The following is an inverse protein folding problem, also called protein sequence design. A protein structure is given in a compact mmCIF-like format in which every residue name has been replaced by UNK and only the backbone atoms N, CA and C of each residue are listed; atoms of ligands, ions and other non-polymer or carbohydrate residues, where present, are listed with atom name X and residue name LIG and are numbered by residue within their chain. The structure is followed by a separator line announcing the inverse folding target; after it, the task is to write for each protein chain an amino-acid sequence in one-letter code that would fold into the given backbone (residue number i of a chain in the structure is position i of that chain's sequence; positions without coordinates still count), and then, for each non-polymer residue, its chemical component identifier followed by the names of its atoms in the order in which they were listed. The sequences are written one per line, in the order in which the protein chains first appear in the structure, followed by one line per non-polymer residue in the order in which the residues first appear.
data_IF_369811080122
#
_entry.id   IF_369811080122
#
_cell.length_a   1.000
_cell.length_b   1.000
_cell.length_c   1.000
_cell.angle_alpha   90.00
_cell.angle_beta   90.00
_cell.angle_gamma   90.00
#
_symmetry.space_group_name_H-M   'P 1'
#
loop_
_entity.id
_entity.type
_entity.pdbx_description
1 polymer ?
#
# COMPACT_ATOMS: atom_id res chain seq x y z
N UNK A 1 -6.97 4.36 14.76
CA UNK A 1 -7.29 6.11 15.63
C UNK A 1 -5.74 6.78 15.40
N UNK A 2 -6.56 7.57 14.20
CA UNK A 2 -5.58 8.61 13.77
C UNK A 2 -5.32 9.61 14.85
N UNK A 3 -3.01 9.62 15.19
CA UNK A 3 -2.93 10.33 16.09
C UNK A 3 -2.80 12.18 15.15
N UNK A 4 -3.81 13.28 16.17
CA UNK A 4 -3.10 14.25 15.86
C UNK A 4 -2.25 15.09 16.85
N UNK A 5 -1.16 15.50 16.60
CA UNK A 5 0.30 16.50 17.08
C UNK A 5 -0.64 17.43 18.45
N UNK A 6 -1.50 18.19 17.56
CA UNK A 6 -2.22 19.59 18.05
C UNK A 6 -3.43 19.39 18.81
N UNK A 7 -3.90 17.96 18.94
CA UNK A 7 -5.44 17.80 19.54
C UNK A 7 -5.03 17.78 21.15
N UNK A 8 -3.76 19.11 22.01
CA UNK A 8 -3.58 18.67 23.06
C UNK A 8 -4.49 19.21 24.00
N UNK A 9 -5.99 18.65 23.68
CA UNK A 9 -7.32 19.88 24.22
C UNK A 9 -7.83 18.54 25.38
N UNK A 10 -6.87 17.64 25.72
CA UNK A 10 -6.37 16.27 27.05
C UNK A 10 -5.74 16.68 27.40
N UNK A 11 -5.14 17.67 28.47
CA UNK A 11 -3.80 17.75 29.34
C UNK A 11 -4.19 16.62 30.27
N UNK A 12 -5.66 16.13 30.60
CA UNK A 12 -5.73 14.63 31.55
C UNK A 12 -4.79 13.73 30.92
N UNK A 13 -5.10 13.38 29.78
CA UNK A 13 -4.73 12.02 28.73
C UNK A 13 -2.91 11.50 28.90
N UNK A 14 -2.06 12.29 29.61
CA UNK A 14 -0.79 12.22 29.60
C UNK A 14 -0.31 11.05 30.48
N UNK A 15 -1.49 10.61 30.91
CA UNK A 15 -0.75 8.95 31.91
C UNK A 15 -0.79 8.08 31.07
N UNK A 16 -1.49 8.11 29.91
CA UNK A 16 -1.58 7.07 28.99
C UNK A 16 -0.43 6.38 28.16
N UNK A 17 -0.06 5.08 28.39
CA UNK A 17 0.84 5.11 27.38
C UNK A 17 0.79 4.57 25.74
N UNK A 18 1.16 4.90 25.09
CA UNK A 18 1.02 4.75 23.85
C UNK A 18 1.79 3.45 23.79
N UNK A 19 0.81 2.30 23.29
CA UNK A 19 0.93 1.03 22.92
C UNK A 19 1.22 0.68 21.30
N UNK A 20 1.17 1.47 20.74
CA UNK A 20 1.40 1.63 19.09
C UNK A 20 1.84 0.66 18.40
N UNK A 21 3.32 1.10 19.04
CA UNK A 21 4.76 0.09 18.37
C UNK A 21 5.30 -0.13 19.45
N UNK A 22 4.34 -1.40 20.60
CA UNK A 22 5.19 -1.65 21.76
C UNK A 22 4.95 -3.39 21.34
N UNK A 23 6.09 -4.28 21.59
CA UNK A 23 5.76 -5.52 20.96
C UNK A 23 4.94 -6.53 21.88
N UNK A 24 5.01 -6.09 23.30
CA UNK A 24 4.31 -6.77 24.33
C UNK A 24 2.69 -7.20 23.63
N UNK A 25 2.27 -5.68 23.14
CA UNK A 25 1.00 -5.26 22.52
C UNK A 25 0.39 -5.53 20.80
N UNK A 26 1.73 -6.00 20.29
CA UNK A 26 1.42 -6.37 18.73
C UNK A 26 0.36 -6.95 18.37
N UNK A 27 -0.04 -7.73 18.78
CA UNK A 27 -1.10 -8.44 17.90
C UNK A 27 -2.28 -8.44 18.82
N UNK A 28 -2.94 -7.44 19.62
CA UNK A 28 -3.79 -6.70 20.05
C UNK A 28 -5.07 -6.34 19.49
N UNK A 29 -4.54 -5.85 17.95
CA UNK A 29 -5.46 -5.68 16.86
C UNK A 29 -6.02 -6.47 16.11
N UNK A 30 -5.18 -7.71 16.04
CA UNK A 30 -5.06 -8.71 14.53
C UNK A 30 -5.31 -10.09 15.49
N UNK A 31 -5.51 -11.36 14.26
CA UNK A 31 -5.42 -12.27 14.63
C UNK A 31 -4.25 -13.19 13.94
N UNK A 32 -3.73 -13.60 14.88
CA UNK A 32 -2.45 -14.40 14.59
C UNK A 32 -2.72 -15.60 13.36
N UNK A 33 -1.93 -16.15 13.33
CA UNK A 33 -2.26 -17.80 12.31
C UNK A 33 -2.49 -18.80 13.55
N UNK A 34 -2.02 -18.31 14.75
CA UNK A 34 -2.55 -19.64 15.86
C UNK A 34 -4.14 -19.32 15.90
N UNK A 35 -4.32 -18.06 16.43
CA UNK A 35 -5.88 -17.89 16.27
C UNK A 35 -7.04 -18.55 14.87
N UNK A 36 -6.68 -18.05 13.71
CA UNK A 36 -7.09 -18.52 12.73
C UNK A 36 -7.69 -19.94 12.61
N UNK A 37 -6.20 -20.56 13.09
CA UNK A 37 -5.98 -22.41 13.29
C UNK A 37 -7.21 -23.05 14.09
N UNK A 38 -6.78 -21.92 15.49
CA UNK A 38 -8.19 -22.46 16.99
C UNK A 38 -8.81 -22.18 16.48
N UNK A 39 -9.62 -21.32 16.49
CA UNK A 39 -10.85 -20.98 16.52
C UNK A 39 -11.78 -20.75 14.84
N UNK A 40 -11.37 -20.63 14.03
CA UNK A 40 -11.39 -20.42 12.48
C UNK A 40 -11.41 -21.76 11.84
N UNK A 41 -10.54 -22.57 12.00
CA UNK A 41 -10.23 -23.67 10.57
C UNK A 41 -11.47 -24.27 10.27
N UNK A 42 -12.62 -24.21 11.29
CA UNK A 42 -13.78 -25.42 10.51
C UNK A 42 -14.45 -23.89 9.43
N UNK A 43 -14.13 -22.70 9.50
CA UNK A 43 -15.03 -21.68 9.04
C UNK A 43 -14.46 -21.15 7.71
N UNK A 44 -12.94 -21.76 7.59
CA UNK A 44 -11.83 -21.61 6.58
C UNK A 44 -11.70 -22.92 5.65
N UNK A 45 -12.38 -23.99 6.38
CA UNK A 45 -12.46 -25.32 5.32
C UNK A 45 -12.72 -24.86 4.09
N UNK A 46 -11.96 -24.87 2.68
CA UNK A 46 -12.20 -25.54 1.38
C UNK A 46 -11.39 -23.61 0.74
N UNK A 47 -10.66 -22.72 1.85
CA UNK A 47 -9.66 -22.08 1.09
C UNK A 47 -7.87 -22.35 1.60
N UNK A 48 -7.38 -22.31 0.46
CA UNK A 48 -5.91 -22.20 0.43
C UNK A 48 -5.45 -21.42 1.90
N UNK A 49 -4.65 -21.78 3.19
CA UNK A 49 -3.95 -20.79 3.79
C UNK A 49 -3.50 -19.88 3.49
N UNK A 50 -2.67 -20.55 2.94
CA UNK A 50 -1.14 -19.28 1.70
C UNK A 50 -2.00 -18.49 1.10
N UNK A 51 -3.18 -18.26 0.89
CA UNK A 51 -3.60 -17.41 0.11
C UNK A 51 -4.67 -16.67 0.85
N UNK A 52 -5.37 -17.38 2.15
CA UNK A 52 -5.63 -16.60 2.94
C UNK A 52 -4.64 -15.50 3.47
N UNK A 53 -3.17 -16.14 4.03
CA UNK A 53 -2.38 -15.22 4.71
C UNK A 53 -1.90 -14.24 3.70
N UNK A 54 -1.41 -14.04 2.31
CA UNK A 54 -1.17 -13.35 1.46
C UNK A 54 -2.25 -12.46 0.91
N UNK A 55 -3.68 -12.67 1.07
CA UNK A 55 -4.46 -11.49 1.00
C UNK A 55 -4.79 -10.62 2.04
N UNK A 56 -4.68 -11.18 3.38
CA UNK A 56 -5.72 -10.53 4.30
C UNK A 56 -4.23 -10.72 5.77
N UNK A 57 -3.36 -11.19 5.66
CA UNK A 57 -2.36 -10.79 6.88
C UNK A 57 -1.38 -10.25 6.45
N UNK A 58 0.02 -9.74 7.04
CA UNK A 58 0.86 -8.75 6.89
C UNK A 58 1.28 -7.40 7.50
N UNK A 59 0.03 -7.14 8.96
CA UNK A 59 0.26 -6.34 9.98
C UNK A 59 1.26 -6.46 10.76
N UNK A 60 2.16 -5.55 11.10
CA UNK A 60 3.07 -5.95 12.05
C UNK A 60 3.34 -4.74 12.79
N UNK A 61 3.01 -4.80 14.19
CA UNK A 61 3.61 -3.76 14.95
C UNK A 61 4.26 -3.74 16.26
N UNK A 62 5.42 -3.95 15.65
CA UNK A 62 7.37 -4.30 16.01
C UNK A 62 6.87 -6.00 16.74
N UNK A 63 5.64 -6.68 16.63
CA UNK A 63 5.92 -8.24 17.17
C UNK A 63 6.67 -9.21 16.02
N UNK A 64 6.94 -10.27 16.95
CA UNK A 64 7.78 -11.48 16.06
C UNK A 64 7.26 -11.75 14.81
N UNK A 65 5.57 -11.57 15.02
CA UNK A 65 4.66 -12.80 14.13
C UNK A 65 3.67 -10.91 13.56
N UNK A 66 3.35 -11.55 12.55
CA UNK A 66 2.00 -10.88 11.53
C UNK A 66 0.91 -11.15 11.99
N UNK A 67 0.18 -10.31 11.89
CA UNK A 67 -1.43 -10.87 12.38
C UNK A 67 -2.50 -10.34 11.04
N UNK A 68 -3.33 -10.95 11.20
CA UNK A 68 -4.61 -10.55 9.71
C UNK A 68 -5.58 -9.50 10.22
N UNK A 69 -6.25 -8.76 9.40
CA UNK A 69 -7.62 -7.78 9.96
C UNK A 69 -8.13 -8.51 10.05
N UNK A 70 -9.05 -8.34 11.35
CA UNK A 70 -10.28 -9.06 11.92
C UNK A 70 -11.52 -8.88 10.83
N UNK A 71 -11.38 -7.62 10.74
CA UNK A 71 -12.99 -7.54 9.50
C UNK A 71 -12.64 -8.38 8.44
N UNK A 72 -11.88 -8.15 7.75
CA UNK A 72 -10.94 -8.92 6.31
C UNK A 72 -11.58 -10.19 6.83
N UNK A 73 -11.24 -11.11 7.65
CA UNK A 73 -11.63 -12.89 7.99
C UNK A 73 -13.08 -12.76 8.26
N UNK A 74 -13.84 -11.81 9.27
CA UNK A 74 -14.57 -12.10 9.36
C UNK A 74 -15.66 -11.99 7.83
N UNK A 75 -15.25 -10.92 7.44
CA UNK A 75 -16.41 -10.97 5.62
C UNK A 75 -15.51 -11.93 4.85
N UNK A 76 -14.63 -12.33 4.77
CA UNK A 76 -14.10 -13.95 4.07
C UNK A 76 -15.47 -15.06 4.32
N UNK A 77 -15.12 -14.93 5.41
CA UNK A 77 -15.61 -16.23 5.65
C UNK A 77 -17.73 -15.87 5.80
N UNK A 78 -18.28 -14.59 6.01
CA UNK A 78 -19.36 -14.50 5.72
C UNK A 78 -19.77 -14.49 3.96
N UNK A 79 -18.83 -13.87 3.23
CA UNK A 79 -19.07 -13.67 2.24
C UNK A 79 -18.47 -15.27 1.43
N UNK A 80 -18.52 -15.86 1.64
CA UNK A 80 -18.07 -18.03 1.77
C UNK A 80 -16.98 -18.15 0.93
N UNK A 81 -15.96 -17.40 1.72
CA UNK A 81 -14.45 -17.60 0.98
C UNK A 81 -14.12 -16.34 -0.28
N UNK A 82 -14.87 -15.65 -0.75
CA UNK A 82 -14.64 -15.31 -1.64
C UNK A 82 -13.43 -13.91 -1.60
N UNK A 83 -12.65 -14.36 -2.36
CA UNK A 83 -11.32 -12.96 -2.24
C UNK A 83 -11.52 -11.92 -2.69
N UNK A 84 -11.84 -10.75 -2.02
CA UNK A 84 -11.82 -9.06 -2.08
C UNK A 84 -11.47 -8.45 -1.43
N UNK A 85 -11.06 -7.09 -1.72
CA UNK A 85 -10.97 -5.66 -0.85
C UNK A 85 -12.13 -5.32 0.07
N UNK A 86 -12.29 -6.48 1.17
CA UNK A 86 -13.06 -5.70 2.09
C UNK A 86 -12.95 -4.43 2.97
N UNK A 87 -11.97 -4.40 3.61
CA UNK A 87 -11.75 -2.87 3.94
C UNK A 87 -12.04 -1.44 2.84
N UNK A 88 -11.96 -1.64 1.79
CA UNK A 88 -11.97 -0.67 0.65
C UNK A 88 -13.31 -0.32 0.29
N UNK A 89 -14.17 -1.19 0.83
CA UNK A 89 -15.26 -1.49 0.23
C UNK A 89 -16.19 -0.01 0.84
N UNK A 90 -15.43 0.30 1.84
CA UNK A 90 -16.29 1.18 2.76
C UNK A 90 -15.86 3.01 2.91
N UNK A 91 -14.85 3.15 2.00
CA UNK A 91 -14.57 4.12 2.03
C UNK A 91 -12.98 4.51 0.91
N UNK A 92 -13.47 5.56 -0.27
CA UNK A 92 -12.84 5.58 -0.99
C UNK A 92 -11.50 6.95 -0.94
N UNK A 93 -10.37 6.26 -0.52
CA UNK A 93 -9.70 7.48 -0.09
C UNK A 93 -9.18 8.70 -0.99
N UNK A 94 -10.06 9.14 -1.55
CA UNK A 94 -10.13 10.27 -2.71
C UNK A 94 -8.52 11.32 -1.82
N UNK A 95 -9.21 11.87 -0.80
CA UNK A 95 -8.25 12.84 -0.32
C UNK A 95 -6.87 12.46 0.04
N UNK A 96 -6.24 10.73 0.17
CA UNK A 96 -5.20 10.54 -0.30
C UNK A 96 -4.45 10.72 -1.52
N UNK A 97 -5.49 9.94 -2.23
CA UNK A 97 -4.40 10.69 -4.01
C UNK A 97 -4.58 12.07 -4.55
N UNK A 98 -5.50 13.00 -3.64
CA UNK A 98 -5.16 14.48 -3.93
C UNK A 98 -3.82 15.03 -2.97
N UNK A 99 -3.67 14.10 -1.90
CA UNK A 99 -2.36 14.95 -1.11
C UNK A 99 -1.39 14.27 -1.55
N UNK A 100 -1.26 13.16 -2.45
CA UNK A 100 -0.18 12.47 -3.30
C UNK A 100 0.57 13.33 -4.54
N UNK A 101 -1.03 14.46 -5.03
CA UNK A 101 -0.80 14.71 -6.13
C UNK A 101 -0.14 16.27 -5.88
N UNK A 102 -1.35 16.64 -4.73
CA UNK A 102 -0.08 18.29 -4.12
C UNK A 102 0.84 18.09 -3.52
N UNK A 103 1.66 16.99 -2.89
CA UNK A 103 2.96 16.63 -2.61
C UNK A 103 4.01 16.01 -3.88
N UNK A 104 3.41 15.70 -5.04
CA UNK A 104 4.05 15.22 -6.27
C UNK A 104 4.58 14.28 -5.89
N UNK A 105 4.06 13.23 -5.02
CA UNK A 105 4.61 11.87 -4.22
C UNK A 105 5.21 11.15 -5.87
N UNK A 106 6.06 10.44 -5.45
CA UNK A 106 6.94 9.52 -6.29
C UNK A 106 6.14 8.10 -6.08
N UNK A 107 5.60 7.29 -6.74
CA UNK A 107 4.81 6.10 -5.88
C UNK A 107 5.46 5.14 -6.08
N UNK A 108 7.06 4.93 -6.82
CA UNK A 108 7.62 4.04 -6.72
C UNK A 108 8.50 3.75 -5.32
N UNK A 109 8.92 5.17 -4.63
CA UNK A 109 8.89 4.84 -3.07
C UNK A 109 8.55 3.99 -2.64
N UNK A 110 7.13 3.72 -2.59
CA UNK A 110 6.17 2.35 -1.40
C UNK A 110 6.82 1.38 -1.48
N UNK A 111 7.47 1.51 -2.63
CA UNK A 111 8.36 -0.05 -2.45
C UNK A 111 9.81 0.15 -1.71
N UNK A 112 10.20 0.94 -1.18
CA UNK A 112 11.17 1.22 0.20
C UNK A 112 11.47 2.20 0.60
N UNK A 113 10.09 2.90 1.52
CA UNK A 113 9.95 3.61 2.30
C UNK A 113 10.70 3.58 4.09
N UNK A 114 11.27 4.23 4.53
CA UNK A 114 12.61 4.68 5.44
C UNK A 114 11.80 5.72 6.22
N UNK A 115 11.56 5.61 7.53
CA UNK A 115 11.24 6.36 8.45
C UNK A 115 11.15 6.52 9.95
N UNK A 116 11.64 7.90 10.20
CA UNK A 116 11.95 7.65 11.92
C UNK A 116 10.41 7.85 12.66
N UNK A 117 11.05 7.31 14.02
CA UNK A 117 9.63 7.14 15.31
C UNK A 117 8.76 8.30 15.00
N UNK A 118 9.68 9.58 14.58
CA UNK A 118 8.97 10.90 14.89
C UNK A 118 7.72 10.72 14.04
N UNK A 119 8.05 10.26 12.46
CA UNK A 119 6.99 10.58 11.81
C UNK A 119 6.14 9.23 11.75
N UNK A 120 6.15 8.52 13.04
CA UNK A 120 5.42 7.33 13.03
C UNK A 120 4.27 8.24 14.36
N UNK A 121 4.93 8.48 15.45
CA UNK A 121 4.16 9.05 17.02
C UNK A 121 3.61 10.30 16.45
N UNK A 122 3.52 11.40 15.29
CA UNK A 122 2.60 12.29 15.32
C UNK A 122 2.43 12.64 14.00
N UNK A 123 0.72 13.10 13.64
CA UNK A 123 0.24 13.29 12.27
C UNK A 123 -0.13 15.08 12.74
N UNK A 124 0.57 15.97 12.18
CA UNK A 124 0.40 17.41 12.32
C UNK A 124 -0.49 18.19 11.00
N UNK A 125 -1.82 17.58 11.18
CA UNK A 125 -2.92 18.52 10.50
C UNK A 125 -2.65 19.71 9.30
N UNK A 126 -1.62 20.58 9.85
CA UNK A 126 -1.18 22.33 8.99
C UNK A 126 0.24 21.21 8.15
N UNK A 127 0.95 19.92 8.57
CA UNK A 127 1.44 19.28 7.39
C UNK A 127 1.67 17.70 7.68
N UNK A 128 0.99 17.73 6.48
CA UNK A 128 0.42 16.00 6.35
C UNK A 128 1.70 15.49 5.74
N UNK A 129 2.55 14.76 6.39
CA UNK A 129 3.37 13.48 5.69
C UNK A 129 2.55 12.41 5.50
N UNK A 130 2.99 12.07 3.95
CA UNK A 130 2.24 11.00 3.40
C UNK A 130 2.23 9.52 3.73
N UNK A 131 3.73 9.35 4.73
CA UNK A 131 4.54 8.03 5.02
C UNK A 131 3.52 7.46 6.54
N UNK A 132 3.73 8.77 7.37
CA UNK A 132 2.58 9.01 8.28
C UNK A 132 1.01 8.93 8.74
N UNK A 133 0.58 9.27 7.88
CA UNK A 133 -0.85 9.29 6.94
C UNK A 133 -1.15 7.63 7.11
N UNK A 134 -0.18 7.13 5.86
CA UNK A 134 -0.16 5.67 5.16
C UNK A 134 -0.30 4.59 6.37
N UNK A 135 0.83 5.13 7.17
CA UNK A 135 0.88 3.78 8.09
C UNK A 135 0.01 4.27 9.31
N UNK A 136 -0.50 5.14 9.57
CA UNK A 136 -1.79 5.36 10.61
C UNK A 136 -2.90 5.07 10.17
N UNK A 137 -3.62 4.75 8.87
CA UNK A 137 -4.33 4.40 8.25
C UNK A 137 -4.70 3.24 8.15
N UNK A 138 -3.48 2.35 7.98
CA UNK A 138 -2.98 1.28 8.21
C UNK A 138 -2.70 0.45 6.19
N UNK A 139 -2.69 1.80 5.51
CA UNK A 139 -2.41 0.88 4.23
C UNK A 139 -0.33 0.92 4.02
N UNK A 140 0.49 1.39 5.21
CA UNK A 140 1.59 0.58 5.45
C UNK A 140 1.71 -0.19 6.95
N UNK A 141 2.84 -0.70 6.71
CA UNK A 141 3.05 -1.84 8.21
C UNK A 141 4.73 -1.68 8.15
N UNK A 142 5.26 -2.08 9.37
CA UNK A 142 6.54 -2.33 9.79
C UNK A 142 6.45 -3.82 9.08
N UNK A 143 7.83 -3.29 8.33
CA UNK A 143 8.52 -4.68 7.78
C UNK A 143 9.62 -4.88 8.33
N UNK A 144 10.51 -4.36 9.37
CA UNK A 144 11.30 -4.48 10.03
C UNK A 144 12.38 -3.10 10.58
N UNK A 145 12.79 -3.16 11.24
CA UNK A 145 13.44 -1.38 12.05
C UNK A 145 15.24 -2.37 12.23
N UNK A 146 16.04 -1.07 12.25
CA UNK A 146 17.30 -1.35 12.45
C UNK A 146 17.26 -0.27 13.19
N UNK A 147 19.26 0.01 13.70
CA UNK A 147 19.39 1.31 14.00
C UNK A 147 21.06 2.01 13.81
N UNK A 148 20.60 3.21 13.25
CA UNK A 148 21.59 3.65 12.52
C UNK A 148 21.90 5.09 13.31
N UNK A 149 23.24 5.40 13.91
CA UNK A 149 23.54 6.59 14.27
C UNK A 149 22.86 6.70 15.81
N UNK A 150 22.59 5.77 16.25
CA UNK A 150 21.43 5.86 17.87
C UNK A 150 20.11 6.24 16.98
N UNK A 151 19.41 6.45 16.35
CA UNK A 151 18.49 6.52 15.29
C UNK A 151 17.45 5.43 15.05
N UNK A 152 16.47 4.64 15.66
CA UNK A 152 15.69 3.83 15.05
C UNK A 152 14.77 4.10 13.73
N UNK A 153 15.66 3.52 12.83
CA UNK A 153 15.15 3.43 11.33
C UNK A 153 13.92 2.67 11.26
N UNK A 154 12.76 2.82 10.73
CA UNK A 154 11.20 1.99 10.28
C UNK A 154 11.68 1.58 8.74
N UNK A 155 11.67 0.21 8.54
CA UNK A 155 11.52 -0.10 7.01
C UNK A 155 10.34 -0.47 6.98
N UNK A 156 9.29 0.42 5.71
CA UNK A 156 7.70 0.01 5.92
C UNK A 156 7.16 -0.56 4.57
N UNK A 157 6.02 -1.33 4.33
CA UNK A 157 5.85 -1.92 3.28
C UNK A 157 4.15 -2.02 3.39
N UNK A 158 3.79 -2.18 2.21
CA UNK A 158 2.19 -2.48 1.54
C UNK A 158 2.19 -3.86 2.82
N UNK A 159 0.93 -3.99 3.33
CA UNK A 159 0.87 -5.31 4.63
C UNK A 159 0.50 -6.61 3.27
N UNK A 160 -0.23 -6.05 2.64
CA UNK A 160 -0.86 -7.46 1.91
C UNK A 160 -1.56 -7.13 0.34
N UNK A 161 -2.07 -8.01 0.30
CA UNK A 161 -2.72 -7.68 -1.45
C UNK A 161 -3.91 -7.20 -1.48
N UNK A 162 -4.38 -7.42 -0.84
CA UNK A 162 -5.72 -6.58 -0.64
C UNK A 162 -5.61 -5.05 -0.75
N UNK A 163 -4.98 -4.65 0.56
CA UNK A 163 -4.13 -3.14 0.41
C UNK A 163 -3.20 -2.66 -1.00
N UNK A 164 -2.72 -3.90 -1.35
CA UNK A 164 -1.74 -3.43 -2.64
C UNK A 164 -2.73 -2.87 -4.06
N UNK A 165 -3.49 -3.85 -3.80
CA UNK A 165 -4.67 -4.44 -5.23
C UNK A 165 -5.63 -2.85 -5.27
N UNK A 166 -6.00 -2.09 -3.96
CA UNK A 166 -6.66 -1.25 -3.52
C UNK A 166 -6.08 -0.02 -4.02
N UNK A 167 -5.06 0.19 -3.42
CA UNK A 167 -4.05 1.09 -3.66
C UNK A 167 -3.82 1.51 -4.88
N UNK A 168 -3.58 0.72 -5.70
CA UNK A 168 -3.46 0.68 -6.74
C UNK A 168 -4.33 0.74 -7.98
N UNK A 169 -5.38 0.60 -7.71
CA UNK A 169 -6.81 0.75 -8.58
C UNK A 169 -6.51 2.24 -8.11
N UNK A 170 -6.69 2.72 -6.76
CA UNK A 170 -7.11 4.06 -6.33
C UNK A 170 -5.47 4.99 -7.41
N UNK A 171 -4.50 4.71 -7.47
CA UNK A 171 -3.41 5.30 -8.17
C UNK A 171 -3.93 5.52 -9.54
N UNK A 172 -4.03 4.14 -10.52
CA UNK A 172 -4.70 3.92 -11.64
C UNK A 172 -5.69 5.42 -12.17
N UNK A 173 -7.11 5.05 -10.85
CA UNK A 173 -7.77 6.63 -11.54
C UNK A 173 -7.71 7.80 -10.97
N UNK A 174 -6.44 7.78 -10.00
CA UNK A 174 -6.18 9.33 -9.84
C UNK A 174 -4.80 9.78 -10.39
N UNK A 175 -3.96 8.98 -10.64
CA UNK A 175 -2.84 9.74 -11.36
C UNK A 175 -3.54 9.80 -13.29
N UNK A 176 -3.69 8.52 -13.61
CA UNK A 176 -3.90 8.17 -14.93
C UNK A 176 -5.53 8.56 -15.26
N UNK A 177 -6.52 9.15 -14.30
CA UNK A 177 -8.06 9.65 -14.98
C UNK A 177 -8.61 8.05 -15.04
N UNK A 178 -8.04 6.95 -15.65
CA UNK A 178 -8.58 5.63 -15.90
C UNK A 178 -9.88 5.11 -14.81
N UNK A 179 -10.31 5.32 -14.46
CA UNK A 179 -11.69 4.52 -13.81
C UNK A 179 -11.41 2.71 -13.33
N UNK A 180 -11.01 2.16 -14.37
CA UNK A 180 -10.32 0.77 -14.35
C UNK A 180 -9.19 0.68 -15.26
N UNK A 181 -8.01 -0.12 -15.29
CA UNK A 181 -7.38 -0.34 -16.63
C UNK A 181 -8.52 -1.57 -17.48
N UNK A 182 -9.23 -1.42 -18.22
CA UNK A 182 -9.91 -2.70 -18.86
C UNK A 182 -9.23 -3.85 -18.95
N UNK A 183 -10.06 -4.64 -18.92
CA UNK A 183 -9.66 -6.28 -18.13
C UNK A 183 -8.58 -6.64 -19.30
N UNK A 184 -9.16 -6.33 -20.62
CA UNK A 184 -8.45 -7.03 -21.50
C UNK A 184 -6.64 -6.33 -22.04
N UNK A 185 -6.96 -4.99 -21.64
CA UNK A 185 -5.32 -4.22 -21.49
C UNK A 185 -4.81 -5.07 -20.29
N UNK A 186 -4.69 -5.50 -18.81
CA UNK A 186 -4.24 -6.51 -18.08
C UNK A 186 -3.56 -7.44 -18.49
N UNK A 187 -4.55 -8.59 -19.27
CA UNK A 187 -4.27 -9.87 -19.51
C UNK A 187 -3.45 -9.78 -20.57
N UNK A 188 -3.68 -8.81 -21.25
CA UNK A 188 -2.89 -8.30 -22.46
C UNK A 188 -1.27 -8.79 -21.91
N UNK A 189 -0.88 -7.14 -21.19
CA UNK A 189 0.16 -7.03 -20.41
C UNK A 189 0.35 -8.22 -20.06
N UNK A 190 -0.06 -8.98 -19.21
CA UNK A 190 0.20 -10.07 -18.46
C UNK A 190 0.96 -10.93 -19.61
N UNK A 191 -0.03 -11.26 -20.65
CA UNK A 191 0.83 -12.11 -21.68
C UNK A 191 1.88 -12.10 -21.74
N UNK A 192 2.25 -10.54 -22.45
CA UNK A 192 3.06 -9.80 -23.09
C UNK A 192 4.43 -10.05 -22.32
N UNK A 193 4.14 -9.70 -20.95
CA UNK A 193 5.40 -9.54 -19.74
C UNK A 193 5.15 -11.74 -19.51
N UNK A 194 4.87 -12.25 -19.75
CA UNK A 194 4.74 -13.76 -19.48
C UNK A 194 5.96 -14.73 -20.43
N UNK A 195 5.71 -13.58 -22.08
CA UNK A 195 6.11 -14.14 -23.03
C UNK A 195 7.28 -13.30 -23.15
N UNK A 196 7.65 -12.59 -22.73
CA UNK A 196 9.00 -11.71 -22.83
C UNK A 196 9.18 -10.99 -23.60
N UNK A 197 7.56 -10.44 -24.59
CA UNK A 197 7.25 -9.67 -25.78
C UNK A 197 7.50 -8.37 -25.76
N UNK A 198 8.64 -7.71 -25.20
CA UNK A 198 8.77 -6.69 -24.95
C UNK A 198 8.37 -5.20 -25.94
N UNK A 199 8.57 -5.81 -27.20
CA UNK A 199 8.04 -4.82 -28.17
C UNK A 199 6.39 -4.51 -28.30
N UNK A 200 5.83 -5.51 -28.24
CA UNK A 200 4.04 -5.60 -27.80
C UNK A 200 3.96 -4.98 -26.49
N UNK A 201 4.33 -5.40 -25.51
CA UNK A 201 4.44 -4.13 -24.19
C UNK A 201 4.75 -3.02 -24.22
N UNK A 202 5.53 -2.37 -25.04
CA UNK A 202 6.10 -1.30 -25.06
C UNK A 202 5.04 -0.40 -25.81
N UNK A 203 4.38 -1.20 -27.01
CA UNK A 203 3.07 -0.91 -27.85
C UNK A 203 1.62 -0.47 -26.73
N UNK A 204 1.30 -1.40 -25.49
CA UNK A 204 0.27 -1.55 -25.17
C UNK A 204 0.78 -0.41 -23.94
N UNK A 205 1.78 -0.31 -23.70
CA UNK A 205 2.20 1.15 -23.05
C UNK A 205 1.95 2.17 -23.11
N UNK A 206 2.60 2.39 -24.87
CA UNK A 206 2.22 3.54 -25.33
C UNK A 206 0.55 4.12 -25.50
N UNK A 207 -0.40 2.72 -25.51
CA UNK A 207 -2.00 3.09 -25.96
C UNK A 207 -2.54 3.62 -24.76
N UNK A 208 -1.96 3.00 -23.59
CA UNK A 208 -2.52 3.41 -22.25
C UNK A 208 -2.18 4.76 -21.70
N UNK A 209 -0.88 5.30 -22.16
CA UNK A 209 -0.90 6.57 -21.72
C UNK A 209 -1.58 7.45 -22.97
N UNK A 210 -1.81 7.47 -23.86
CA UNK A 210 -2.50 7.55 -25.06
C UNK A 210 -3.87 7.88 -24.69
N UNK A 211 -4.52 6.71 -24.06
CA UNK A 211 -5.68 7.40 -23.31
C UNK A 211 -6.35 7.65 -21.97
N UNK A 212 -4.99 8.34 -21.52
CA UNK A 212 -4.69 8.99 -19.62
C UNK A 212 -5.69 10.79 -20.91
N UNK A 213 -6.75 11.35 -20.27
CA UNK A 213 -7.31 12.33 -20.58
C UNK A 213 -6.54 13.67 -20.68
N UNK A 214 -6.20 14.35 -21.27
CA UNK A 214 -5.71 16.15 -21.83
C UNK A 214 -5.59 16.32 -20.79
N UNK A 215 -7.09 16.24 -20.11
CA UNK A 215 -7.06 17.66 -18.54
C UNK A 215 -6.10 16.88 -17.76
N UNK A 216 -5.23 15.66 -17.59
CA UNK A 216 -4.34 15.76 -16.79
C UNK A 216 -3.01 16.06 -17.02
N UNK A 217 -2.78 16.41 -18.15
CA UNK A 217 -1.77 16.69 -18.58
C UNK A 217 -1.53 18.36 -18.09
N UNK A 218 -2.69 19.32 -18.25
CA UNK A 218 -2.57 20.44 -18.58
C UNK A 218 -2.78 21.66 -16.83
N UNK A 219 -3.39 21.25 -16.33
CA UNK A 219 -3.45 21.59 -14.74
C UNK A 219 -2.53 21.12 -14.17
N UNK A 220 -1.51 20.36 -14.22
CA UNK A 220 -0.54 20.07 -13.42
C UNK A 220 0.81 20.08 -13.75
N UNK A 221 1.73 21.13 -12.75
CA UNK A 221 3.32 20.73 -13.45
C UNK A 221 3.92 18.94 -13.62
N UNK A 222 2.90 18.54 -12.58
CA UNK A 222 2.85 17.02 -12.70
C UNK A 222 3.46 16.18 -13.81
N UNK A 223 2.42 16.88 -14.72
CA UNK A 223 2.73 16.02 -16.16
C UNK A 223 3.63 16.21 -17.22
N UNK A 224 4.48 16.96 -16.68
CA UNK A 224 5.98 17.57 -17.28
C UNK A 224 6.90 16.62 -16.83
N UNK A 225 6.90 16.22 -15.64
CA UNK A 225 7.74 15.34 -14.77
C UNK A 225 7.68 14.12 -15.16
N UNK A 226 9.11 13.26 -15.02
CA UNK A 226 9.67 12.06 -15.46
C UNK A 226 8.76 11.54 -13.92
N UNK A 227 8.88 11.73 -12.77
CA UNK A 227 8.31 11.20 -11.45
C UNK A 227 6.84 10.87 -11.60
N UNK A 228 6.00 11.67 -12.70
CA UNK A 228 4.90 11.00 -12.97
C UNK A 228 4.47 10.10 -13.98
N UNK A 229 5.26 10.07 -14.91
CA UNK A 229 5.33 9.19 -15.47
C UNK A 229 5.40 7.69 -15.06
N UNK A 230 6.93 7.68 -14.24
CA UNK A 230 7.46 6.66 -13.78
C UNK A 230 6.30 6.15 -12.45
N UNK A 231 5.20 6.62 -11.86
CA UNK A 231 4.05 6.82 -10.62
C UNK A 231 3.16 6.21 -11.60
N UNK A 232 2.84 6.42 -12.70
CA UNK A 232 1.32 6.38 -13.39
C UNK A 232 2.31 4.69 -14.07
N UNK A 233 3.45 4.40 -14.49
CA UNK A 233 3.81 2.92 -15.08
C UNK A 233 4.24 1.62 -13.83
N UNK A 234 4.68 2.44 -12.67
CA UNK A 234 4.32 1.84 -11.24
C UNK A 234 2.91 1.28 -11.07
N UNK A 235 2.36 2.19 -10.80
CA UNK A 235 0.89 1.99 -10.58
C UNK A 235 -0.13 0.62 -11.60
N UNK A 236 0.44 0.50 -13.13
CA UNK A 236 0.11 0.12 -14.17
C UNK A 236 0.40 -1.44 -13.80
N UNK A 237 2.04 -1.33 -13.90
CA UNK A 237 2.71 -2.58 -13.51
C UNK A 237 2.36 -3.44 -12.09
N UNK A 238 2.36 -2.70 -10.67
CA UNK A 238 1.89 -3.27 -9.47
C UNK A 238 0.05 -3.82 -9.24
N UNK A 239 -0.36 -3.33 -10.42
CA UNK A 239 -2.08 -3.76 -11.01
C UNK A 239 -2.02 -5.19 -11.30
N UNK A 240 -0.88 -5.77 -11.80
CA UNK A 240 -0.85 -6.92 -12.63
C UNK A 240 -0.10 -7.90 -11.62
N UNK A 241 -0.22 -7.73 -10.32
CA UNK A 241 0.57 -8.34 -9.44
C UNK A 241 2.26 -8.38 -9.88
N UNK A 242 2.52 -7.83 -10.69
CA UNK A 242 4.12 -8.00 -10.61
C UNK A 242 4.89 -7.66 -9.78
N UNK A 243 6.24 -8.06 -9.29
CA UNK A 243 6.98 -7.41 -8.50
C UNK A 243 7.98 -6.10 -9.18
N UNK A 244 7.25 -5.28 -8.43
CA UNK A 244 8.17 -3.77 -9.28
C UNK A 244 9.31 -3.69 -8.67
N UNK A 245 10.48 -3.17 -9.26
CA UNK A 245 12.11 -3.17 -8.79
C UNK A 245 12.09 -1.88 -9.14
N UNK A 246 12.16 -0.39 -8.73
CA UNK A 246 12.07 0.82 -9.10
C UNK A 246 13.80 1.29 -9.02
N UNK A 247 14.09 1.88 -9.40
CA UNK A 247 15.71 2.33 -9.63
C UNK A 247 16.87 1.06 -9.32
N UNK A 248 16.26 -0.23 -9.69
CA UNK A 248 17.65 -0.96 -9.63
C UNK A 248 18.88 -0.36 -9.94
N UNK A 249 20.07 -0.62 -9.25
CA UNK A 249 20.90 -0.11 -9.52
C UNK A 249 21.72 -1.41 -9.76
N UNK A 250 22.63 -2.02 -11.24
CA UNK A 250 23.38 -2.91 -11.69
C UNK A 250 24.62 -1.99 -11.94
N UNK A 251 25.36 -3.83 -12.12
CA UNK A 251 26.98 -3.36 -12.60
C UNK A 251 27.14 -2.44 -13.60
N UNK A 252 25.84 -2.40 -14.30
CA UNK A 252 26.60 -1.61 -16.00
C UNK A 252 25.01 0.03 -15.66
N UNK A 253 24.61 -0.11 -14.57
CA UNK A 253 24.08 0.90 -14.58
C UNK A 253 22.86 0.87 -13.27
N UNK A 254 21.94 2.37 -13.43
CA UNK A 254 20.75 2.47 -12.42
C UNK A 254 19.37 2.11 -13.96
N UNK A 255 18.62 1.45 -13.38
CA UNK A 255 17.61 0.75 -14.40
C UNK A 255 16.45 1.76 -13.59
N UNK A 256 15.83 2.73 -14.17
CA UNK A 256 14.64 3.11 -13.44
C UNK A 256 13.64 2.55 -13.41
N UNK A 257 13.12 1.44 -14.38
CA UNK A 257 12.04 0.24 -13.70
C UNK A 257 11.84 -0.28 -14.71
#
# INVERSE_FOLDING_TARGET
VTKFSKVNLFSGLNQFMDITIDEEFSSICGYTDKDLQDYFSKHLAGSDPEDVKRWYNGYNWMGLETVYNPYDILLFIKKRLVFQNYWFETGTPTFLIELFKEKRYFLPELENIQVTKEIMDAFDVDYIDPNALLFQSGYLTIKNTYIDDQEQIFNLKIPNREVRQALNSQFISGYAGLTSLKLDSRLQMKKELSTGNITSLIKTIKGLFAGIPWRNFTNNDLANSEGYYASVLYAFFASLNARVIPEDITNHGQADM
#
